data_IF_243956198067
#
_entry.id   IF_243956198067
#
_cell.length_a   1.000
_cell.length_b   1.000
_cell.length_c   1.000
_cell.angle_alpha   90.00
_cell.angle_beta   90.00
_cell.angle_gamma   90.00
#
_symmetry.space_group_name_H-M   'P 1'
#
loop_
_entity.id
_entity.type
_entity.pdbx_description
1 polymer ?
#
# COMPACT_ATOMS: atom_id res chain seq x y z
N UNK A 1 6.35 -23.35 -10.76
CA UNK A 1 6.91 -25.23 -11.08
C UNK A 1 6.98 -25.08 -9.64
N UNK A 2 5.97 -26.11 -9.54
CA UNK A 2 6.00 -26.96 -8.20
C UNK A 2 6.30 -28.42 -8.71
N UNK A 3 7.27 -28.69 -7.41
CA UNK A 3 7.80 -30.01 -7.85
C UNK A 3 6.81 -30.85 -6.72
N UNK A 4 5.86 -31.97 -7.54
CA UNK A 4 5.76 -33.08 -7.29
C UNK A 4 6.57 -34.29 -6.51
N UNK A 5 6.45 -34.61 -5.84
CA UNK A 5 6.91 -35.60 -4.60
C UNK A 5 6.18 -36.87 -4.58
N UNK A 6 5.89 -37.79 -5.22
CA UNK A 6 5.40 -39.05 -4.51
C UNK A 6 5.76 -39.58 -3.53
N UNK A 7 5.77 -39.92 -2.43
CA UNK A 7 5.62 -40.51 -1.05
C UNK A 7 4.83 -42.29 -1.68
N UNK A 8 5.53 -43.09 -2.09
CA UNK A 8 5.14 -44.59 -2.25
C UNK A 8 4.98 -45.36 -1.04
N UNK A 9 3.67 -45.70 -0.83
CA UNK A 9 3.23 -46.25 0.44
C UNK A 9 3.48 -47.38 0.22
N UNK A 10 3.66 -48.38 1.44
CA UNK A 10 4.73 -49.80 1.94
C UNK A 10 3.37 -50.54 1.91
N UNK A 11 3.79 -51.83 1.02
CA UNK A 11 2.56 -53.09 1.14
C UNK A 11 1.40 -53.39 2.13
N UNK A 12 0.52 -53.33 1.99
CA UNK A 12 -1.05 -54.18 2.63
C UNK A 12 -0.52 -55.61 3.39
N UNK A 13 0.21 -56.05 3.90
CA UNK A 13 -0.05 -57.59 4.37
C UNK A 13 -1.05 -57.99 5.09
N UNK A 14 -2.15 -58.64 4.66
CA UNK A 14 -3.33 -59.08 5.30
C UNK A 14 -2.59 -60.44 5.20
N UNK A 15 -2.59 -61.00 6.56
CA UNK A 15 -2.46 -62.49 6.90
C UNK A 15 -3.23 -63.06 7.66
N UNK A 16 -4.60 -63.74 7.94
CA UNK A 16 -5.20 -64.25 8.75
C UNK A 16 -4.26 -64.56 9.67
N UNK A 17 -5.26 -64.69 11.05
CA UNK A 17 -4.83 -65.24 12.72
C UNK A 17 -5.93 -65.35 13.55
N UNK A 18 -7.01 -66.07 13.46
CA UNK A 18 -8.38 -65.59 13.85
C UNK A 18 -8.07 -66.86 14.98
N UNK A 19 -8.53 -66.83 16.08
CA UNK A 19 -9.27 -67.27 17.25
C UNK A 19 -7.71 -68.33 17.76
N UNK A 20 -6.76 -68.03 18.65
CA UNK A 20 -6.74 -68.11 20.54
C UNK A 20 -6.27 -67.41 21.37
N UNK A 21 -6.47 -66.09 21.86
CA UNK A 21 -5.61 -65.80 22.82
C UNK A 21 -6.92 -65.44 23.99
N UNK A 22 -7.94 -65.83 24.36
CA UNK A 22 -8.52 -65.85 25.62
C UNK A 22 -8.08 -66.76 26.64
N UNK A 23 -7.58 -66.33 26.93
CA UNK A 23 -6.61 -66.96 28.36
C UNK A 23 -5.83 -65.78 28.93
N UNK A 24 -6.13 -65.55 30.35
CA UNK A 24 -5.64 -64.90 31.32
C UNK A 24 -4.74 -63.71 31.28
N UNK A 25 -4.88 -62.69 31.15
CA UNK A 25 -4.54 -61.16 31.72
C UNK A 25 -4.29 -61.77 33.05
N UNK A 26 -2.93 -62.20 33.48
CA UNK A 26 -2.57 -62.08 34.90
C UNK A 26 -2.49 -60.67 35.38
N UNK A 27 -2.02 -60.51 36.98
CA UNK A 27 -2.73 -58.89 37.63
C UNK A 27 -1.36 -58.45 36.17
N UNK A 28 -0.58 -58.86 35.97
CA UNK A 28 0.72 -58.06 35.53
C UNK A 28 0.64 -57.15 34.42
N UNK A 29 -0.65 -57.83 32.86
CA UNK A 29 -1.08 -57.16 32.18
C UNK A 29 -1.97 -56.11 32.42
N UNK A 30 -2.83 -55.93 33.61
CA UNK A 30 -3.46 -55.09 34.01
C UNK A 30 -2.80 -54.19 34.27
N UNK A 31 -1.72 -53.98 35.19
CA UNK A 31 -0.30 -52.92 35.54
C UNK A 31 0.32 -52.54 34.54
N UNK A 32 0.99 -53.53 33.51
CA UNK A 32 1.33 -52.92 32.30
C UNK A 32 0.44 -51.25 31.53
N UNK A 33 -0.84 -52.07 31.56
CA UNK A 33 -1.80 -51.26 30.87
C UNK A 33 -2.17 -50.00 31.47
N UNK A 34 -2.42 -49.86 33.07
CA UNK A 34 -2.17 -48.69 33.36
C UNK A 34 -1.14 -47.92 33.84
N UNK A 35 0.25 -48.49 33.39
CA UNK A 35 1.65 -47.53 33.54
C UNK A 35 1.75 -46.97 32.26
N UNK A 36 1.33 -48.22 30.86
CA UNK A 36 1.27 -47.28 30.15
C UNK A 36 0.09 -46.16 29.79
N UNK A 37 -0.74 -46.03 30.08
CA UNK A 37 -1.36 -44.85 30.35
C UNK A 37 -1.08 -43.68 30.88
N UNK A 38 -0.73 -44.08 32.37
CA UNK A 38 -0.22 -43.09 33.05
C UNK A 38 1.11 -42.53 32.03
N UNK A 39 2.19 -43.29 31.40
CA UNK A 39 3.36 -42.74 31.04
C UNK A 39 3.02 -41.73 29.55
N UNK A 40 1.48 -42.32 29.05
CA UNK A 40 1.05 -41.85 28.26
C UNK A 40 0.46 -40.25 28.44
N UNK A 41 -0.11 -40.00 29.53
CA UNK A 41 -1.06 -39.19 30.14
C UNK A 41 0.25 -37.94 30.45
N UNK A 42 1.20 -38.12 31.47
CA UNK A 42 2.41 -37.77 31.49
C UNK A 42 3.18 -36.90 30.17
N UNK A 43 3.41 -37.83 29.16
CA UNK A 43 3.73 -37.64 27.80
C UNK A 43 3.06 -36.06 27.20
N UNK A 44 1.61 -36.32 26.98
CA UNK A 44 0.73 -36.12 26.59
C UNK A 44 0.76 -34.66 27.08
N UNK A 45 0.60 -34.66 28.45
CA UNK A 45 0.48 -33.42 29.31
C UNK A 45 1.72 -32.65 29.36
N UNK A 46 2.91 -32.93 28.93
CA UNK A 46 4.25 -32.32 29.11
C UNK A 46 4.22 -32.08 27.73
N UNK A 47 3.80 -32.81 26.15
CA UNK A 47 4.09 -32.37 25.23
C UNK A 47 3.09 -30.96 24.93
N UNK A 48 1.65 -30.96 25.57
CA UNK A 48 0.64 -30.48 25.46
C UNK A 48 1.12 -29.28 25.96
N UNK A 49 1.76 -29.16 27.75
CA UNK A 49 2.05 -27.50 27.85
C UNK A 49 3.38 -26.93 26.97
N UNK A 50 4.15 -27.83 26.91
CA UNK A 50 5.20 -27.69 25.79
C UNK A 50 4.84 -26.82 24.40
N UNK A 51 4.08 -27.62 24.10
CA UNK A 51 3.52 -27.02 22.52
C UNK A 51 2.21 -26.04 22.30
N UNK A 52 1.46 -25.64 23.31
CA UNK A 52 0.50 -25.10 23.60
C UNK A 52 1.22 -23.55 23.63
N UNK A 53 2.15 -23.51 24.54
CA UNK A 53 2.62 -22.20 24.72
C UNK A 53 3.23 -21.68 23.26
N UNK A 54 3.83 -22.42 22.54
CA UNK A 54 3.94 -22.41 20.90
C UNK A 54 3.02 -21.81 20.37
N UNK A 55 1.96 -22.40 20.18
CA UNK A 55 1.03 -22.30 19.81
C UNK A 55 0.34 -20.92 20.02
N UNK A 56 0.19 -20.51 21.07
CA UNK A 56 -0.37 -19.10 21.40
C UNK A 56 0.86 -18.37 21.02
N UNK A 57 1.96 -18.39 21.06
CA UNK A 57 3.00 -17.41 20.96
C UNK A 57 3.13 -17.19 19.22
N UNK A 58 2.55 -18.23 18.59
CA UNK A 58 2.35 -18.08 17.11
C UNK A 58 1.95 -17.43 16.30
N UNK A 59 0.29 -17.08 17.47
CA UNK A 59 -0.79 -16.18 16.91
C UNK A 59 -0.69 -14.77 17.32
N UNK A 60 0.52 -14.73 18.68
CA UNK A 60 0.63 -13.22 18.96
C UNK A 60 1.49 -12.97 18.29
N UNK A 61 2.65 -13.47 17.77
CA UNK A 61 3.78 -12.85 16.69
C UNK A 61 3.22 -12.51 15.64
N UNK A 62 2.21 -13.51 14.85
CA UNK A 62 1.37 -13.06 13.41
C UNK A 62 0.56 -11.44 13.66
N UNK A 63 0.01 -11.41 15.23
CA UNK A 63 -0.60 -10.24 14.70
C UNK A 63 0.22 -9.13 15.81
N UNK A 64 1.47 -9.49 16.50
CA UNK A 64 2.61 -8.42 15.97
C UNK A 64 3.29 -7.76 15.31
N UNK A 65 2.86 -8.91 14.39
CA UNK A 65 3.41 -8.32 12.55
C UNK A 65 2.67 -7.65 12.35
N UNK A 66 1.41 -7.95 12.27
CA UNK A 66 0.77 -7.16 11.64
C UNK A 66 0.24 -5.91 11.90
N UNK A 67 0.09 -5.29 13.32
CA UNK A 67 0.21 -3.89 14.45
C UNK A 67 1.88 -3.37 13.60
N UNK A 68 2.76 -4.07 13.72
CA UNK A 68 3.95 -3.12 12.85
C UNK A 68 3.90 -2.63 11.85
N UNK A 69 3.06 -3.41 10.63
CA UNK A 69 2.72 -3.11 9.00
C UNK A 69 1.79 -1.96 9.55
N UNK A 70 0.72 -2.40 10.49
CA UNK A 70 -0.29 -0.85 10.24
C UNK A 70 0.35 0.22 10.43
N UNK A 71 0.94 0.15 11.87
CA UNK A 71 2.06 1.52 12.09
C UNK A 71 2.67 2.19 11.16
N UNK A 72 3.54 1.44 9.93
CA UNK A 72 4.48 1.29 8.81
C UNK A 72 2.91 2.35 7.84
N UNK A 73 2.12 1.64 7.58
CA UNK A 73 1.16 1.80 6.19
C UNK A 73 0.26 3.49 7.02
N UNK A 74 0.19 3.28 8.05
CA UNK A 74 -0.73 5.14 8.55
C UNK A 74 0.50 5.56 8.94
N UNK A 75 1.96 5.54 8.67
CA UNK A 75 2.76 6.62 8.49
C UNK A 75 2.91 6.95 7.07
N UNK A 76 3.18 6.15 5.93
CA UNK A 76 3.13 6.23 4.61
C UNK A 76 1.86 6.89 3.91
N UNK A 77 0.79 6.49 4.82
CA UNK A 77 -0.50 7.06 4.10
C UNK A 77 -0.24 8.69 4.59
N UNK A 78 0.26 9.07 5.91
CA UNK A 78 -0.36 10.34 6.35
C UNK A 78 1.04 11.34 5.69
N UNK A 79 2.02 10.15 5.35
CA UNK A 79 3.21 11.03 4.61
C UNK A 79 2.86 11.52 3.18
N UNK A 80 2.13 10.88 2.67
CA UNK A 80 2.00 10.98 1.66
C UNK A 80 0.54 11.76 1.44
N UNK A 81 -0.31 11.74 2.05
CA UNK A 81 -1.39 12.91 2.27
C UNK A 81 -0.76 14.58 2.70
N UNK A 82 0.03 14.14 3.47
CA UNK A 82 0.65 15.60 4.06
C UNK A 82 1.48 16.11 2.47
N UNK A 83 2.56 15.38 1.96
CA UNK A 83 2.99 15.98 0.68
C UNK A 83 2.31 16.15 -0.88
N UNK A 84 1.37 15.29 -0.83
CA UNK A 84 0.35 15.80 -1.81
C UNK A 84 -0.63 16.98 -1.25
N UNK A 85 -1.14 17.23 -0.11
CA UNK A 85 -2.28 18.14 0.27
C UNK A 85 -1.47 19.64 0.57
N UNK A 86 -0.26 19.73 0.60
CA UNK A 86 0.23 20.79 0.61
C UNK A 86 0.39 21.67 -0.17
N UNK A 87 0.34 21.52 -1.30
CA UNK A 87 0.30 22.72 -2.63
C UNK A 87 0.15 21.70 -3.88
N UNK A 88 1.51 20.60 -3.96
CA UNK A 88 1.85 20.29 -5.76
C UNK A 88 1.34 20.03 -6.44
N UNK A 89 0.32 19.20 -6.05
CA UNK A 89 -0.77 18.39 -6.74
C UNK A 89 -2.19 19.15 -7.73
N UNK A 90 -2.99 20.58 -7.03
CA UNK A 90 -3.61 21.14 -7.60
C UNK A 90 -3.11 21.47 -8.49
N UNK A 91 -1.56 22.17 -9.12
CA UNK A 91 -1.47 22.70 -10.11
C UNK A 91 -0.80 21.73 -11.21
N UNK A 92 -0.91 20.21 -11.25
CA UNK A 92 -0.53 19.14 -12.16
C UNK A 92 -1.34 18.69 -13.11
N UNK A 93 -0.56 18.12 -14.00
CA UNK A 93 -1.59 17.46 -15.21
C UNK A 93 -2.78 16.42 -14.13
N UNK A 94 -3.81 16.68 -14.61
CA UNK A 94 -5.28 15.79 -14.47
C UNK A 94 -4.37 14.52 -14.10
N UNK A 95 -3.71 13.43 -15.06
CA UNK A 95 -3.20 12.40 -15.31
C UNK A 95 -2.37 12.28 -13.71
N UNK A 96 -1.60 13.22 -13.16
CA UNK A 96 -0.57 13.17 -12.44
C UNK A 96 -1.80 13.15 -10.86
N UNK A 97 -2.42 13.67 -11.24
CA UNK A 97 -3.46 14.56 -9.99
C UNK A 97 -4.05 12.69 -9.82
N UNK A 98 -4.74 12.32 -10.87
CA UNK A 98 -5.34 10.99 -10.77
C UNK A 98 -4.67 9.49 -10.19
N UNK A 99 -3.45 9.62 -10.63
CA UNK A 99 -2.69 8.78 -9.66
C UNK A 99 -2.05 9.02 -8.33
N UNK A 100 -2.31 10.25 -7.85
CA UNK A 100 -1.66 10.55 -6.99
C UNK A 100 -2.73 10.00 -5.30
N UNK A 101 -4.22 10.50 -5.91
CA UNK A 101 -5.47 9.72 -5.67
C UNK A 101 -5.39 7.99 -5.72
N UNK A 102 -5.13 7.85 -6.78
CA UNK A 102 -5.28 5.68 -6.41
C UNK A 102 -4.23 5.47 -5.95
N UNK A 103 -3.24 6.41 -5.36
CA UNK A 103 -1.68 6.00 -4.96
C UNK A 103 -2.10 5.92 -3.31
N UNK A 104 -3.12 6.99 -2.67
CA UNK A 104 -3.67 7.06 -1.47
C UNK A 104 -4.71 5.90 -1.28
N UNK A 105 -5.45 6.15 -1.86
CA UNK A 105 -6.62 4.76 -2.28
C UNK A 105 -6.06 3.16 -1.72
N UNK A 106 -5.35 3.16 -2.47
CA UNK A 106 -4.10 1.75 -2.94
C UNK A 106 -4.06 1.79 -1.27
N UNK A 107 -3.04 2.38 -1.12
CA UNK A 107 -2.42 2.73 0.97
C UNK A 107 -4.03 2.32 2.05
N UNK A 108 -4.80 2.78 1.64
CA UNK A 108 -6.48 2.71 2.55
C UNK A 108 -7.05 1.48 2.33
N UNK A 109 -6.79 1.03 0.94
CA UNK A 109 -7.20 -0.49 0.67
C UNK A 109 -6.21 -1.54 1.48
N UNK A 110 -4.74 -1.31 1.37
CA UNK A 110 -3.83 -2.17 2.14
C UNK A 110 -3.84 -2.12 3.40
N UNK A 111 -4.47 -0.79 4.09
CA UNK A 111 -4.54 -0.78 5.39
C UNK A 111 -5.90 -1.62 5.79
N UNK A 112 -7.17 -1.63 5.12
CA UNK A 112 -8.07 -2.33 5.39
C UNK A 112 -7.86 -3.99 5.40
N UNK A 113 -7.09 -3.93 4.11
CA UNK A 113 -6.83 -5.44 4.29
C UNK A 113 -5.65 -6.29 5.29
N UNK A 114 -4.82 -5.13 5.93
CA UNK A 114 -4.23 -5.48 7.37
C UNK A 114 -5.27 -5.85 8.62
N UNK A 115 -6.15 -5.03 8.38
CA UNK A 115 -7.03 -4.82 9.81
C UNK A 115 -7.83 -5.99 9.96
N UNK A 116 -8.02 -6.51 8.01
CA UNK A 116 -9.09 -7.46 8.16
C UNK A 116 -8.38 -8.50 8.39
N UNK A 117 -7.15 -9.15 8.00
CA UNK A 117 -6.38 -9.95 8.73
C UNK A 117 -6.42 -10.06 9.85
N UNK A 118 -6.11 -9.24 10.46
CA UNK A 118 -6.20 -9.66 11.95
C UNK A 118 -7.59 -9.67 12.82
N UNK A 119 -8.29 -8.64 12.40
CA UNK A 119 -9.59 -8.98 12.90
C UNK A 119 -10.69 -9.58 12.99
N UNK A 120 -10.62 -10.63 11.47
CA UNK A 120 -11.50 -11.39 10.67
C UNK A 120 -11.37 -12.87 11.74
N UNK A 121 -12.03 -13.53 11.93
CA UNK A 121 -11.93 -14.49 12.91
C UNK A 121 -11.91 -15.47 11.38
N UNK A 122 -11.21 -16.67 11.88
CA UNK A 122 -11.13 -18.08 10.74
C UNK A 122 -12.76 -18.92 10.96
N UNK A 123 -13.53 -18.75 10.09
CA UNK A 123 -14.96 -19.40 10.49
C UNK A 123 -14.21 -20.41 10.40
N UNK A 124 -14.96 -21.20 11.30
CA UNK A 124 -14.65 -22.93 11.58
C UNK A 124 -15.56 -23.90 10.69
N UNK A 125 -14.73 -24.27 10.20
CA UNK A 125 -15.54 -25.10 8.50
C UNK A 125 -16.39 -26.53 9.10
N UNK A 126 -16.66 -26.82 10.26
CA UNK A 126 -17.11 -27.93 10.93
C UNK A 126 -18.30 -27.47 11.88
N UNK A 127 -19.29 -28.21 12.01
CA UNK A 127 -20.35 -27.50 13.09
C UNK A 127 -19.57 -28.74 14.27
N UNK A 128 -19.25 -28.41 15.39
CA UNK A 128 -18.37 -28.85 17.04
C UNK A 128 -19.81 -29.66 17.62
N UNK A 129 -20.63 -30.39 16.62
CA UNK A 129 -21.75 -31.52 17.06
C UNK A 129 -21.05 -32.88 17.37
N UNK A 130 -20.21 -33.32 17.06
CA UNK A 130 -19.54 -34.56 17.27
C UNK A 130 -18.58 -34.07 18.70
N UNK A 131 -19.32 -34.93 19.65
CA UNK A 131 -18.05 -35.01 20.89
C UNK A 131 -17.02 -36.07 20.32
N UNK A 132 -15.74 -35.41 20.93
CA UNK A 132 -14.64 -35.87 20.38
C UNK A 132 -14.19 -37.08 21.57
N UNK A 133 -14.30 -38.12 20.53
CA UNK A 133 -14.52 -39.13 21.69
C UNK A 133 -12.41 -39.52 21.82
N UNK A 134 -11.28 -39.20 21.76
CA UNK A 134 -10.42 -39.45 22.61
C UNK A 134 -9.70 -37.80 22.46
N UNK A 135 -8.39 -38.23 23.31
CA UNK A 135 -7.38 -36.97 23.62
C UNK A 135 -7.20 -36.79 22.61
N UNK A 136 -6.45 -37.74 21.64
CA UNK A 136 -5.44 -37.71 20.13
C UNK A 136 -5.98 -37.17 18.90
N UNK A 137 -7.82 -37.67 19.37
CA UNK A 137 -8.52 -36.62 18.25
C UNK A 137 -8.42 -35.47 18.46
N UNK A 138 -8.50 -34.63 19.46
CA UNK A 138 -8.80 -33.29 20.44
C UNK A 138 -7.60 -32.80 19.83
N UNK A 139 -6.17 -33.88 20.26
CA UNK A 139 -5.06 -32.79 19.65
C UNK A 139 -4.87 -32.73 18.05
N UNK A 140 -5.28 -33.78 17.57
CA UNK A 140 -4.83 -33.57 16.14
C UNK A 140 -5.87 -32.25 15.49
N UNK A 141 -7.44 -32.88 16.31
CA UNK A 141 -8.41 -31.22 15.51
C UNK A 141 -7.32 -30.19 15.77
N UNK A 142 -6.79 -29.92 16.99
CA UNK A 142 -6.36 -28.23 17.46
C UNK A 142 -5.17 -28.13 16.58
N UNK A 143 -4.51 -29.14 16.21
CA UNK A 143 -3.24 -28.76 15.19
C UNK A 143 -3.64 -28.17 13.66
N UNK A 144 -4.62 -29.25 13.34
CA UNK A 144 -5.19 -28.79 11.93
C UNK A 144 -6.09 -27.44 11.96
N UNK A 145 -6.60 -27.11 12.90
CA UNK A 145 -7.78 -25.88 13.34
C UNK A 145 -6.39 -24.73 13.11
N UNK A 146 -5.09 -25.27 13.84
CA UNK A 146 -4.12 -23.87 14.12
C UNK A 146 -3.37 -23.70 12.47
N UNK A 147 -3.00 -24.64 11.76
CA UNK A 147 -2.70 -24.79 10.29
C UNK A 147 -3.36 -24.35 9.67
N UNK A 148 -4.71 -24.72 9.56
CA UNK A 148 -5.82 -23.75 8.73
C UNK A 148 -5.63 -22.50 9.15
N UNK A 149 -6.13 -21.70 10.01
CA UNK A 149 -6.15 -20.57 10.14
C UNK A 149 -4.96 -19.94 9.86
N UNK A 150 -3.84 -20.54 10.39
CA UNK A 150 -2.30 -20.16 9.91
C UNK A 150 -2.66 -19.63 8.22
N UNK A 151 -2.69 -20.76 7.75
CA UNK A 151 -3.01 -20.46 6.13
C UNK A 151 -3.91 -19.35 5.87
N UNK A 152 -4.82 -19.12 6.29
CA UNK A 152 -5.83 -18.40 5.93
C UNK A 152 -5.50 -16.86 6.37
N UNK A 153 -4.48 -16.84 7.19
CA UNK A 153 -3.65 -16.05 7.96
C UNK A 153 -2.61 -15.00 6.23
N UNK A 154 -2.02 -16.17 6.66
CA UNK A 154 -0.82 -16.04 5.15
C UNK A 154 -1.33 -15.36 3.84
N UNK A 155 -2.32 -16.37 3.43
CA UNK A 155 -3.36 -16.21 2.45
C UNK A 155 -3.82 -14.65 2.70
N UNK A 156 -4.53 -13.94 3.60
CA UNK A 156 -4.82 -12.11 3.53
C UNK A 156 -3.78 -11.35 3.66
N UNK A 157 -2.88 -11.89 4.31
CA UNK A 157 -1.40 -11.24 4.55
C UNK A 157 -0.60 -11.11 2.49
N UNK A 158 -0.70 -11.99 2.10
CA UNK A 158 -0.59 -11.64 0.69
C UNK A 158 -1.12 -10.70 0.03
N UNK A 159 -2.85 -10.81 0.11
CA UNK A 159 -2.78 -10.13 -0.78
C UNK A 159 -2.73 -8.41 -0.15
N UNK A 160 -2.52 -8.38 0.86
CA UNK A 160 -2.49 -6.96 2.11
C UNK A 160 -0.90 -6.26 1.54
N UNK A 161 -0.10 -7.15 1.32
CA UNK A 161 1.30 -7.07 0.84
C UNK A 161 1.34 -6.98 -0.87
N UNK A 162 0.46 -7.29 -1.61
CA UNK A 162 0.15 -7.33 -2.85
C UNK A 162 -0.13 -5.57 -3.12
N UNK A 163 -1.27 -5.47 -2.74
CA UNK A 163 -1.71 -3.89 -2.33
C UNK A 163 -0.72 -3.17 -2.17
N UNK A 164 -0.22 -3.58 -1.08
CA UNK A 164 0.86 -2.46 -0.28
C UNK A 164 2.23 -1.92 -1.61
N UNK A 165 2.92 -3.78 -2.00
CA UNK A 165 3.67 -3.03 -3.17
C UNK A 165 2.70 -2.54 -4.23
N UNK A 166 1.80 -2.32 -4.79
CA UNK A 166 0.98 -1.75 -6.04
C UNK A 166 1.16 -0.38 -5.26
N UNK A 167 0.72 -0.07 -4.25
CA UNK A 167 0.74 1.45 -3.65
C UNK A 167 2.41 1.69 -3.54
N UNK A 168 3.00 1.40 -3.29
CA UNK A 168 4.72 1.93 -3.27
C UNK A 168 4.87 2.20 -4.75
N UNK A 169 4.78 1.07 -5.69
CA UNK A 169 4.96 1.45 -7.03
C UNK A 169 4.04 2.59 -7.36
N UNK A 170 3.11 2.94 -7.30
CA UNK A 170 1.81 3.87 -7.99
C UNK A 170 2.79 4.93 -7.37
N UNK A 171 3.21 5.15 -5.81
CA UNK A 171 3.64 6.49 -5.21
C UNK A 171 5.15 6.60 -5.97
N UNK A 172 5.77 5.32 -5.89
CA UNK A 172 6.90 6.36 -7.12
C UNK A 172 6.60 6.68 -8.08
N UNK A 173 6.07 6.22 -9.29
CA UNK A 173 5.60 6.67 -10.26
C UNK A 173 5.17 7.94 -10.18
N UNK A 174 4.36 7.82 -9.41
CA UNK A 174 3.37 9.41 -9.04
C UNK A 174 4.75 10.86 -8.98
N UNK A 175 5.64 10.27 -7.99
CA UNK A 175 6.42 10.76 -7.38
C UNK A 175 7.41 11.36 -9.03
N UNK A 176 8.10 10.01 -9.67
CA UNK A 176 8.54 10.40 -10.63
C UNK A 176 8.04 11.21 -12.08
N UNK A 177 6.74 11.20 -12.13
CA UNK A 177 5.81 12.41 -12.48
C UNK A 177 5.80 13.60 -12.79
N UNK A 178 5.80 13.51 -11.02
CA UNK A 178 5.73 14.92 -10.19
C UNK A 178 7.42 15.96 -11.07
N UNK A 179 8.39 15.05 -10.68
CA UNK A 179 9.66 15.61 -11.29
C UNK A 179 10.01 15.89 -12.82
N UNK A 180 9.30 14.70 -13.36
CA UNK A 180 9.52 15.11 -14.63
C UNK A 180 8.82 15.75 -15.28
N UNK A 181 7.48 15.93 -15.16
CA UNK A 181 6.30 16.54 -15.70
C UNK A 181 6.64 18.33 -15.02
N UNK A 182 6.66 19.33 -15.76
CA UNK A 182 6.31 20.90 -15.10
C UNK A 182 4.66 20.92 -14.84
N UNK A 183 4.43 21.94 -13.74
CA UNK A 183 3.33 22.20 -13.54
C UNK A 183 2.44 22.87 -14.62
N UNK A 184 1.75 22.60 -14.70
CA UNK A 184 0.58 23.01 -15.69
C UNK A 184 0.21 24.42 -15.19
N UNK A 185 0.37 25.47 -15.60
CA UNK A 185 0.39 26.56 -15.66
C UNK A 185 -0.91 27.02 -16.53
N UNK A 186 -1.75 27.49 -15.70
CA UNK A 186 -3.12 28.09 -16.71
C UNK A 186 -2.64 29.39 -17.15
N UNK A 187 -2.63 29.50 -18.61
CA UNK A 187 -1.96 30.32 -19.11
C UNK A 187 -3.13 30.90 -20.41
N UNK A 188 -3.67 32.44 -20.73
CA UNK A 188 -4.42 33.13 -21.26
C UNK A 188 -3.51 33.72 -22.23
N UNK A 189 -4.63 33.83 -23.41
CA UNK A 189 -3.73 34.34 -24.46
C UNK A 189 -4.34 35.97 -24.10
N UNK A 190 -3.07 37.04 -24.33
CA UNK A 190 -3.09 38.56 -23.57
C UNK A 190 -2.12 39.38 -24.19
N UNK A 191 -2.18 40.90 -23.13
CA UNK A 191 -1.12 41.99 -23.47
C UNK A 191 -1.29 42.66 -22.75
N UNK A 192 -0.09 43.05 -22.08
CA UNK A 192 0.23 43.63 -20.56
C UNK A 192 0.61 45.13 -21.69
N UNK A 193 0.35 46.02 -20.72
CA UNK A 193 0.36 47.56 -21.30
C UNK A 193 1.61 47.84 -19.79
N UNK A 194 2.60 48.20 -20.32
CA UNK A 194 4.06 48.69 -19.26
C UNK A 194 3.69 49.88 -19.03
N UNK A 195 4.74 50.29 -17.84
CA UNK A 195 4.51 51.60 -17.69
C UNK A 195 5.40 52.34 -18.91
N UNK A 196 6.03 53.30 -18.99
CA UNK A 196 6.85 53.96 -19.83
C UNK A 196 8.11 54.10 -19.41
N UNK A 197 8.34 54.22 -17.79
CA UNK A 197 9.68 54.28 -17.24
C UNK A 197 10.27 52.77 -17.22
N UNK A 198 9.71 51.83 -18.05
CA UNK A 198 9.96 50.17 -17.48
C UNK A 198 10.37 49.89 -18.83
N UNK A 199 10.36 51.06 -20.27
CA UNK A 199 10.81 50.95 -22.12
C UNK A 199 12.40 50.80 -21.76
N UNK A 200 13.22 51.02 -20.90
CA UNK A 200 14.87 50.51 -21.07
C UNK A 200 14.87 49.26 -21.41
N UNK A 201 14.37 49.20 -20.07
CA UNK A 201 14.20 47.56 -19.57
C UNK A 201 13.35 46.07 -20.75
N UNK A 202 12.43 46.98 -21.15
CA UNK A 202 11.72 46.10 -22.14
C UNK A 202 12.82 46.24 -23.01
N UNK A 203 13.52 47.43 -23.32
CA UNK A 203 14.10 47.34 -24.71
C UNK A 203 15.53 46.29 -24.84
N UNK A 204 15.91 45.96 -23.98
CA UNK A 204 17.21 45.07 -23.42
C UNK A 204 16.80 43.53 -23.82
N UNK A 205 15.35 43.21 -23.98
CA UNK A 205 14.96 41.41 -23.80
C UNK A 205 13.60 41.46 -25.22
N UNK A 206 13.28 42.47 -25.44
CA UNK A 206 11.97 42.89 -26.68
C UNK A 206 12.44 43.75 -27.98
N UNK A 207 11.82 43.48 -28.72
CA UNK A 207 11.86 44.37 -29.85
C UNK A 207 11.75 45.42 -29.74
N UNK A 208 11.78 46.32 -30.74
CA UNK A 208 11.54 47.49 -30.40
C UNK A 208 10.48 48.70 -30.50
N UNK A 209 9.47 47.38 -31.37
CA UNK A 209 8.08 48.26 -31.48
C UNK A 209 7.70 48.05 -30.06
N UNK A 210 7.47 46.63 -29.85
CA UNK A 210 7.11 46.11 -27.96
C UNK A 210 7.35 46.91 -27.44
N UNK A 211 8.60 47.44 -27.77
CA UNK A 211 9.18 48.44 -26.45
C UNK A 211 9.04 49.72 -26.16
N UNK A 212 8.92 50.84 -27.50
CA UNK A 212 8.15 51.52 -27.59
C UNK A 212 6.84 51.65 -27.28
N UNK A 213 6.40 50.85 -27.63
CA UNK A 213 4.26 50.71 -27.35
C UNK A 213 4.10 50.66 -26.25
N UNK A 214 4.76 49.86 -25.30
CA UNK A 214 4.59 49.06 -23.63
C UNK A 214 4.19 48.31 -24.02
N UNK A 215 3.90 47.96 -25.26
CA UNK A 215 3.26 46.82 -24.87
C UNK A 215 3.38 45.31 -25.35
N UNK A 216 2.97 44.11 -24.63
CA UNK A 216 3.98 43.16 -24.77
C UNK A 216 2.64 42.17 -24.96
N UNK A 217 2.31 41.28 -25.47
CA UNK A 217 1.69 40.68 -26.47
C UNK A 217 2.35 38.84 -26.10
N UNK A 218 0.93 37.82 -25.45
CA UNK A 218 1.65 36.96 -25.23
C UNK A 218 0.58 36.14 -24.20
N UNK A 219 1.35 35.23 -23.78
CA UNK A 219 0.30 34.14 -23.26
C UNK A 219 0.83 34.60 -21.79
N UNK A 220 -0.68 34.78 -20.65
CA UNK A 220 -0.30 35.56 -19.23
C UNK A 220 -0.52 34.32 -18.85
N UNK A 221 0.35 34.15 -17.84
CA UNK A 221 -0.27 32.99 -16.38
C UNK A 221 -1.32 33.35 -15.69
N UNK A 222 -2.44 33.06 -15.29
CA UNK A 222 -3.63 33.47 -14.80
C UNK A 222 -3.55 34.04 -13.04
N UNK A 223 -2.52 32.92 -12.54
CA UNK A 223 -1.84 33.45 -10.82
C UNK A 223 -0.99 34.01 -10.48
N UNK A 224 -0.22 34.76 -11.85
CA UNK A 224 1.01 35.49 -11.73
C UNK A 224 -0.01 37.07 -11.32
N UNK A 225 -1.34 37.40 -11.68
CA UNK A 225 -2.06 38.18 -11.93
C UNK A 225 -1.90 38.43 -9.93
N UNK A 226 -1.95 37.92 -9.36
CA UNK A 226 -2.51 38.01 -7.91
C UNK A 226 -0.82 38.15 -7.40
N UNK A 227 0.37 38.10 -7.68
CA UNK A 227 1.48 38.04 -7.04
C UNK A 227 2.02 39.62 -7.43
N UNK A 228 3.17 39.70 -6.96
CA UNK A 228 4.15 41.09 -6.81
C UNK A 228 4.62 41.02 -8.67
N UNK A 229 4.96 39.90 -9.28
CA UNK A 229 5.60 39.99 -10.73
C UNK A 229 4.31 39.48 -11.64
N UNK A 230 3.74 40.08 -12.70
CA UNK A 230 3.36 39.33 -13.31
C UNK A 230 3.80 38.58 -14.91
N UNK A 231 3.77 37.29 -14.59
CA UNK A 231 4.71 36.48 -15.87
C UNK A 231 3.90 36.68 -16.86
N UNK A 232 4.63 36.69 -18.26
CA UNK A 232 3.68 36.41 -19.76
C UNK A 232 5.16 35.69 -19.98
N UNK A 233 4.45 34.76 -21.30
CA UNK A 233 5.21 34.30 -21.89
C UNK A 233 5.25 34.97 -23.50
N UNK A 234 6.01 35.61 -23.77
CA UNK A 234 5.66 36.79 -24.94
C UNK A 234 5.76 35.86 -26.46
N UNK A 235 4.76 36.00 -27.60
CA UNK A 235 4.80 35.19 -28.47
C UNK A 235 5.86 35.55 -29.49
N UNK A 236 5.80 34.71 -30.69
CA UNK A 236 6.98 34.47 -31.09
C UNK A 236 7.25 35.89 -31.71
N UNK A 237 8.15 36.98 -32.30
CA UNK A 237 8.90 38.19 -32.66
C UNK A 237 8.88 39.09 -31.60
N UNK A 238 7.94 39.05 -30.51
CA UNK A 238 7.45 40.15 -29.59
C UNK A 238 9.12 40.52 -28.60
N UNK A 239 9.60 39.46 -28.32
CA UNK A 239 10.77 39.15 -27.92
C UNK A 239 12.07 38.31 -28.19
N UNK A 240 13.47 38.60 -28.15
CA UNK A 240 13.96 38.03 -29.15
C UNK A 240 14.46 36.68 -28.95
N UNK A 241 14.18 36.41 -27.20
CA UNK A 241 14.70 35.08 -26.59
C UNK A 241 12.76 34.14 -26.87
N UNK A 242 13.03 33.23 -27.48
CA UNK A 242 11.43 32.49 -27.81
C UNK A 242 11.57 31.59 -26.14
N UNK A 243 10.79 31.60 -26.30
CA UNK A 243 9.70 30.75 -24.69
C UNK A 243 10.65 31.22 -23.44
N UNK A 244 10.94 32.85 -23.15
CA UNK A 244 11.67 32.99 -21.92
C UNK A 244 10.23 33.49 -21.50
N UNK A 245 9.89 33.10 -20.10
CA UNK A 245 9.01 33.88 -19.20
C UNK A 245 9.47 35.19 -18.94
N UNK A 246 8.98 36.19 -18.89
CA UNK A 246 9.11 37.88 -18.82
C UNK A 246 8.27 38.32 -17.16
N UNK A 247 8.89 38.60 -16.62
CA UNK A 247 8.57 38.70 -15.07
C UNK A 247 8.46 40.28 -14.91
N UNK A 248 7.22 40.94 -14.77
CA UNK A 248 7.11 42.49 -14.69
C UNK A 248 6.39 42.60 -13.96
N UNK A 249 7.34 43.27 -13.06
CA UNK A 249 6.58 43.91 -11.50
C UNK A 249 5.43 44.69 -11.66
N UNK A 250 4.51 44.73 -11.12
CA UNK A 250 3.12 44.71 -10.65
C UNK A 250 2.66 46.25 -10.70
N UNK A 251 3.82 46.81 -9.95
CA UNK A 251 3.70 48.17 -10.46
C UNK A 251 3.84 49.25 -11.48
N UNK A 252 4.72 48.41 -12.24
CA UNK A 252 5.09 48.88 -13.93
C UNK A 252 4.01 47.83 -14.57
N UNK A 253 2.83 47.39 -14.58
CA UNK A 253 1.73 46.82 -15.37
C UNK A 253 0.79 48.40 -15.11
N UNK A 254 0.36 48.75 -16.40
CA UNK A 254 -0.54 49.85 -16.30
C UNK A 254 -1.84 48.89 -16.79
N UNK A 255 -2.08 48.24 -17.77
CA UNK A 255 -3.36 47.63 -17.84
C UNK A 255 -2.90 46.09 -18.05
N UNK A 256 -4.08 45.29 -18.08
CA UNK A 256 -3.82 43.93 -18.92
C UNK A 256 -4.98 43.31 -19.22
N UNK A 257 -5.01 42.90 -20.76
CA UNK A 257 -6.02 42.28 -21.64
C UNK A 257 -5.84 40.74 -21.69
N UNK A 258 -6.68 40.41 -21.13
CA UNK A 258 -6.49 38.46 -22.15
C UNK A 258 -8.08 38.10 -22.22
N UNK A 259 -8.15 36.77 -23.01
CA UNK A 259 -9.26 36.20 -23.22
C UNK A 259 -9.27 35.38 -22.83
N UNK A 260 -10.40 35.32 -22.29
CA UNK A 260 -10.70 33.58 -21.68
C UNK A 260 -11.47 33.07 -22.91
N UNK A 261 -10.45 31.48 -22.68
CA UNK A 261 -10.52 30.65 -23.83
C UNK A 261 -11.75 29.66 -23.74
#
# INVERSE_FOLDING_TARGET
MAVDQGVAGPPNQGAAGDSAQQAAGGPDAAQDRQEYEQILDSVVTSVSETYYSQLVQAVSVARGRAQAAQSTVTLFAGGLMAALSVTALADRPAATRWMGIASVALWLLAALFYLRAVASPVPENEPWGRKVTSRQELLNRVITKVRDEAKAIDKRQRLANWAAAAAVALSVLTFAQTVLTDPVRETAEGAIVVDPSYAPSLRALCSKESANSGRVEGNIVKDSLNTSFVEIEPARGVCEVQGTTLLLPRGKVRAVRWQDA
#
